data_IF_188984355026
#
_entry.id   IF_188984355026
#
_cell.length_a   1.000
_cell.length_b   1.000
_cell.length_c   1.000
_cell.angle_alpha   90.00
_cell.angle_beta   90.00
_cell.angle_gamma   90.00
#
_symmetry.space_group_name_H-M   'P 1'
#
loop_
_entity.id
_entity.type
_entity.pdbx_description
1 polymer ?
#
# COMPACT_ATOMS: atom_id res chain seq x y z
N UNK A 1 -10.64 5.97 -16.06
CA UNK A 1 -9.97 5.74 -14.75
C UNK A 1 -10.26 6.38 -13.22
N UNK A 2 -11.38 7.72 -13.51
CA UNK A 2 -11.95 8.44 -12.45
C UNK A 2 -13.45 7.70 -12.50
N UNK A 3 -13.94 7.26 -10.88
CA UNK A 3 -14.98 6.94 -10.43
C UNK A 3 -15.59 7.80 -9.35
N UNK A 4 -16.83 7.08 -8.70
CA UNK A 4 -17.42 8.19 -7.53
C UNK A 4 -16.25 7.77 -6.18
N UNK A 5 -15.89 6.46 -6.30
CA UNK A 5 -14.96 6.18 -5.10
C UNK A 5 -13.77 4.77 -5.63
N UNK A 6 -12.78 5.01 -4.72
CA UNK A 6 -11.87 3.68 -4.87
C UNK A 6 -12.35 2.82 -4.18
N UNK A 7 -12.59 1.76 -5.36
CA UNK A 7 -13.02 0.34 -4.87
C UNK A 7 -11.52 -0.19 -5.02
N UNK A 8 -10.66 -0.40 -3.67
CA UNK A 8 -9.41 -1.03 -3.72
C UNK A 8 -9.18 -2.08 -3.33
N UNK A 9 -8.70 -2.93 -4.55
CA UNK A 9 -8.76 -4.83 -4.58
C UNK A 9 -10.05 -5.39 -4.53
N UNK A 10 -11.13 -4.65 -5.01
CA UNK A 10 -12.37 -5.37 -5.27
C UNK A 10 -12.33 -5.73 -7.05
N UNK A 11 -13.37 -6.55 -7.02
CA UNK A 11 -14.02 -7.42 -8.19
C UNK A 11 -14.19 -6.23 -9.38
N UNK A 12 -15.11 -5.13 -8.56
CA UNK A 12 -15.67 -4.45 -8.97
C UNK A 12 -14.62 -2.50 -9.26
N UNK A 13 -13.48 -2.53 -9.42
CA UNK A 13 -12.51 -1.82 -9.69
C UNK A 13 -12.34 -1.19 -11.03
N UNK A 14 -13.57 -0.05 -10.68
CA UNK A 14 -13.34 0.20 -12.30
C UNK A 14 -12.67 2.01 -12.25
N UNK A 15 -11.81 2.38 -11.42
CA UNK A 15 -11.52 3.39 -11.39
C UNK A 15 -11.23 4.37 -9.83
N UNK A 16 -10.35 5.28 -9.69
CA UNK A 16 -10.42 6.34 -8.23
C UNK A 16 -11.32 7.25 -8.46
N UNK A 17 -11.91 8.01 -6.44
CA UNK A 17 -12.84 8.70 -7.23
C UNK A 17 -12.17 9.81 -6.29
N UNK A 18 -12.25 11.54 -6.39
CA UNK A 18 -11.06 12.03 -6.09
C UNK A 18 -11.26 12.57 -4.88
N UNK A 19 -10.54 12.87 -4.06
CA UNK A 19 -10.52 14.12 -2.90
C UNK A 19 -9.84 14.76 -2.49
N UNK A 20 -9.98 15.90 -1.50
CA UNK A 20 -8.88 16.68 -0.90
C UNK A 20 -8.26 16.53 0.46
N UNK A 21 -7.25 17.04 0.65
CA UNK A 21 -6.72 16.75 1.68
C UNK A 21 -5.52 17.32 2.00
N UNK A 22 -5.56 17.58 3.49
CA UNK A 22 -3.69 18.39 3.87
C UNK A 22 -3.21 17.35 5.32
N UNK A 23 -1.46 16.90 5.55
CA UNK A 23 -1.31 16.79 6.43
C UNK A 23 0.20 16.27 6.67
N UNK A 24 0.72 16.47 7.55
CA UNK A 24 2.19 16.52 7.63
C UNK A 24 2.57 16.03 8.81
N UNK A 25 3.99 15.68 8.46
CA UNK A 25 4.64 14.78 9.96
C UNK A 25 5.88 15.37 10.05
N UNK A 26 6.28 15.52 11.31
CA UNK A 26 8.00 16.13 11.60
C UNK A 26 8.72 14.37 12.11
N UNK A 27 9.45 14.44 11.29
CA UNK A 27 10.83 14.16 11.36
C UNK A 27 12.05 14.61 11.97
N UNK A 28 12.59 13.91 13.05
CA UNK A 28 13.94 14.59 14.13
C UNK A 28 14.45 13.23 14.70
N UNK A 29 15.68 13.09 14.87
CA UNK A 29 17.02 12.51 15.11
C UNK A 29 16.46 12.03 16.38
N UNK A 30 16.15 13.20 17.62
CA UNK A 30 15.94 13.22 18.80
C UNK A 30 15.00 13.88 19.19
N UNK A 31 13.64 12.93 18.71
CA UNK A 31 12.21 14.14 18.89
C UNK A 31 12.16 13.80 20.85
N UNK A 32 11.22 14.62 21.31
CA UNK A 32 10.84 14.63 22.96
C UNK A 32 9.84 13.37 22.59
N UNK A 33 8.67 13.46 21.54
CA UNK A 33 8.16 12.44 21.49
C UNK A 33 7.95 11.73 20.41
N UNK A 34 8.04 10.22 19.86
CA UNK A 34 8.35 9.01 19.16
C UNK A 34 6.87 8.94 18.78
N UNK A 35 6.46 9.40 17.68
CA UNK A 35 5.45 8.26 17.17
C UNK A 35 5.28 6.66 16.46
N UNK A 36 6.21 7.15 15.39
CA UNK A 36 7.44 5.72 14.97
C UNK A 36 9.07 6.19 14.89
N UNK A 37 9.58 4.79 14.13
CA UNK A 37 10.76 5.38 13.34
C UNK A 37 10.58 4.98 12.15
N UNK A 38 11.24 5.77 11.30
CA UNK A 38 10.66 5.65 10.09
C UNK A 38 12.79 4.75 10.02
N UNK A 39 12.02 3.28 9.46
CA UNK A 39 13.30 2.69 9.47
C UNK A 39 13.72 2.27 7.82
N UNK A 40 12.94 3.08 6.99
CA UNK A 40 13.12 2.87 5.34
C UNK A 40 12.81 3.72 4.49
N UNK A 41 13.21 4.45 3.38
CA UNK A 41 12.28 5.13 2.18
C UNK A 41 13.16 4.64 1.06
N UNK A 42 12.20 4.61 0.17
CA UNK A 42 13.27 4.38 -1.54
C UNK A 42 11.93 4.82 -2.41
N UNK A 43 12.57 5.59 -3.49
CA UNK A 43 11.76 5.98 -4.78
C UNK A 43 12.44 5.43 -6.31
N UNK A 44 11.56 5.20 -7.15
CA UNK A 44 12.03 4.70 -8.22
C UNK A 44 10.92 5.45 -9.51
N UNK A 45 11.39 5.03 -10.44
CA UNK A 45 10.69 5.21 -11.76
C UNK A 45 10.16 3.87 -12.36
N UNK A 46 9.09 4.56 -13.11
CA UNK A 46 8.95 2.83 -13.56
C UNK A 46 9.56 2.65 -15.23
N UNK A 47 9.91 3.63 -15.77
CA UNK A 47 11.33 3.51 -17.10
C UNK A 47 10.36 3.29 -18.22
N UNK A 48 10.86 2.53 -18.60
CA UNK A 48 9.67 2.05 -20.09
C UNK A 48 8.77 0.97 -19.55
N UNK A 49 7.55 1.52 -20.67
CA UNK A 49 6.21 0.69 -19.79
C UNK A 49 5.60 0.39 -21.50
N UNK A 50 4.96 -0.53 -21.13
CA UNK A 50 4.23 -0.42 -22.74
C UNK A 50 3.00 0.52 -23.06
N UNK A 51 2.46 1.22 -23.50
CA UNK A 51 1.56 1.62 -24.09
C UNK A 51 0.67 1.87 -23.28
N UNK A 52 0.04 2.60 -22.48
CA UNK A 52 0.69 4.17 -22.13
C UNK A 52 2.09 4.36 -21.28
N UNK A 53 2.48 5.52 -21.58
CA UNK A 53 3.57 5.72 -20.60
C UNK A 53 3.03 6.04 -18.85
N UNK A 54 1.55 5.86 -18.89
CA UNK A 54 1.19 5.93 -17.20
C UNK A 54 0.84 4.63 -16.70
N UNK A 55 1.29 3.59 -17.84
CA UNK A 55 0.76 2.56 -17.54
C UNK A 55 1.85 1.54 -16.25
N UNK A 56 1.01 1.20 -15.39
CA UNK A 56 1.94 0.63 -13.87
C UNK A 56 2.97 -0.17 -14.02
N UNK A 57 4.20 -0.66 -13.53
CA UNK A 57 5.28 -1.08 -14.19
C UNK A 57 5.63 -2.08 -12.24
N UNK A 58 4.93 -3.34 -12.68
CA UNK A 58 4.93 -4.31 -11.30
C UNK A 58 6.61 -4.61 -11.14
N UNK A 59 7.57 -5.24 -11.94
CA UNK A 59 8.62 -5.17 -11.46
C UNK A 59 9.35 -3.72 -10.74
N UNK A 60 9.44 -2.74 -11.27
CA UNK A 60 9.48 -1.15 -10.57
C UNK A 60 9.28 -1.42 -9.37
N UNK A 61 8.13 -1.53 -8.91
CA UNK A 61 7.65 -1.08 -7.76
C UNK A 61 7.99 -2.30 -7.03
N UNK A 62 8.47 -3.44 -7.36
CA UNK A 62 8.89 -4.62 -6.54
C UNK A 62 10.47 -4.43 -6.18
N UNK A 63 11.19 -3.47 -7.03
CA UNK A 63 12.64 -2.93 -6.61
C UNK A 63 12.38 -1.79 -6.06
N UNK A 64 11.93 -0.87 -5.89
CA UNK A 64 11.01 -0.11 -5.34
C UNK A 64 10.99 -0.25 -3.73
N UNK A 65 9.64 -1.70 -3.52
CA UNK A 65 9.63 -2.12 -2.26
C UNK A 65 10.65 -2.80 -1.67
N UNK A 66 11.47 -3.50 -2.43
CA UNK A 66 12.62 -4.14 -2.03
C UNK A 66 13.90 -3.39 -1.35
N UNK A 67 14.09 -2.12 -2.26
CA UNK A 67 14.96 -1.10 -1.51
C UNK A 67 14.66 -0.85 -0.11
N UNK A 68 12.94 -0.83 0.11
CA UNK A 68 13.07 0.33 1.07
C UNK A 68 12.86 -0.60 2.20
N UNK A 69 12.41 -1.68 2.41
CA UNK A 69 12.38 -2.64 3.12
C UNK A 69 13.37 -3.37 4.12
N UNK A 70 14.62 -3.13 2.85
CA UNK A 70 15.75 -4.37 2.84
C UNK A 70 15.78 -5.39 3.95
N UNK A 71 16.34 -5.30 4.78
CA UNK A 71 16.48 -6.57 5.60
C UNK A 71 15.24 -6.89 6.87
N UNK A 72 13.81 -5.83 6.82
CA UNK A 72 12.92 -5.53 7.99
C UNK A 72 11.57 -6.63 7.22
N UNK A 73 11.95 -7.04 5.63
CA UNK A 73 11.11 -7.54 5.23
C UNK A 73 10.18 -8.82 6.11
N UNK A 74 10.78 -9.39 6.86
CA UNK A 74 10.16 -10.35 8.05
C UNK A 74 9.21 -10.10 8.38
N UNK A 75 9.43 -8.66 9.43
CA UNK A 75 8.91 -8.30 10.77
C UNK A 75 7.52 -7.30 10.04
N UNK A 76 7.45 -7.34 8.80
CA UNK A 76 5.97 -6.37 8.36
C UNK A 76 4.63 -7.32 8.96
N UNK A 77 4.10 -6.89 9.15
CA UNK A 77 2.56 -7.08 9.75
C UNK A 77 1.42 -6.33 9.27
N UNK A 78 1.48 -4.89 8.32
CA UNK A 78 0.81 -4.39 7.92
C UNK A 78 1.24 -3.82 6.64
N UNK A 79 0.76 -3.43 5.60
CA UNK A 79 0.66 -3.12 4.62
C UNK A 79 0.23 -1.81 4.15
N UNK A 80 -0.23 -0.67 4.06
CA UNK A 80 -0.73 0.17 3.20
C UNK A 80 -0.32 0.64 1.69
N UNK A 81 -1.35 -0.65 0.62
CA UNK A 81 -0.70 0.40 -0.37
C UNK A 81 -1.17 1.88 -1.22
N UNK A 82 -0.79 1.76 -2.46
CA UNK A 82 -1.51 3.03 -3.44
C UNK A 82 -2.65 2.23 -3.40
N UNK A 83 -3.67 1.59 -3.99
CA UNK A 83 -4.55 0.77 -3.76
C UNK A 83 -5.79 1.90 -4.37
N UNK A 84 -5.35 2.15 -5.86
CA UNK A 84 -6.28 2.97 -6.60
C UNK A 84 -7.90 2.33 -6.68
N UNK A 85 -7.89 1.40 -6.59
CA UNK A 85 -9.48 0.57 -7.29
C UNK A 85 -9.39 0.99 -8.77
N UNK A 86 -7.90 0.16 -9.32
CA UNK A 86 -8.22 0.72 -10.94
C UNK A 86 -7.98 -1.20 -11.69
N UNK A 87 -8.64 -1.10 -12.53
CA UNK A 87 -8.54 -2.84 -13.13
C UNK A 87 -7.10 -3.48 -13.02
N UNK A 88 -6.07 -2.29 -13.73
CA UNK A 88 -4.91 -2.73 -14.00
C UNK A 88 -4.21 -2.10 -12.51
N UNK A 89 -3.62 -1.31 -12.11
CA UNK A 89 -3.06 -1.33 -11.28
C UNK A 89 -3.43 -1.89 -9.75
N UNK A 90 -4.62 -2.35 -9.42
CA UNK A 90 -4.90 -3.28 -8.12
C UNK A 90 -3.77 -4.26 -8.71
N UNK A 91 -4.29 -5.25 -9.32
CA UNK A 91 -3.58 -6.73 -9.44
C UNK A 91 -2.09 -6.70 -9.80
N UNK A 92 -1.62 -5.58 -10.29
CA UNK A 92 -0.04 -5.15 -10.75
C UNK A 92 0.15 -4.95 -8.89
N UNK A 93 -0.11 -4.14 -8.38
CA UNK A 93 0.57 -3.72 -7.07
C UNK A 93 -0.11 -5.10 -6.13
N UNK A 94 -0.93 -5.51 -6.18
CA UNK A 94 -1.11 -7.11 -4.81
C UNK A 94 -0.20 -7.69 -5.38
N UNK A 95 0.30 -8.43 -7.02
CA UNK A 95 1.03 -8.94 -7.35
C UNK A 95 2.35 -8.86 -7.15
N UNK A 96 2.75 -7.62 -7.00
CA UNK A 96 4.33 -7.15 -6.36
C UNK A 96 3.97 -7.23 -4.59
N UNK A 97 3.68 -6.66 -4.28
CA UNK A 97 3.44 -6.95 -2.75
C UNK A 97 3.24 -8.65 -2.35
N UNK A 98 2.73 -9.38 -3.42
CA UNK A 98 2.49 -11.10 -2.52
C UNK A 98 3.79 -11.73 -3.17
N UNK A 99 4.62 -11.26 -4.28
CA UNK A 99 5.91 -11.96 -4.86
C UNK A 99 7.04 -11.26 -3.11
N UNK A 100 6.55 -10.30 -2.98
CA UNK A 100 8.18 -9.74 -1.95
C UNK A 100 7.64 -10.55 -0.65
N UNK A 101 6.51 -10.14 0.28
CA UNK A 101 5.86 -11.10 1.09
C UNK A 101 6.13 -12.56 1.03
N UNK A 102 5.69 -13.16 -0.16
CA UNK A 102 6.11 -14.69 -0.16
C UNK A 102 7.39 -15.17 -0.37
N UNK A 103 8.44 -14.17 -0.98
CA UNK A 103 9.76 -13.91 -0.55
C UNK A 103 10.92 -13.92 0.88
N UNK A 104 10.07 -14.03 1.92
CA UNK A 104 9.95 -13.58 3.32
C UNK A 104 10.62 -15.54 3.49
N UNK A 105 11.94 -15.56 3.64
CA UNK A 105 12.64 -16.78 3.63
C UNK A 105 12.78 -16.66 5.43
N UNK A 106 11.53 -17.32 6.21
CA UNK A 106 11.66 -16.93 7.44
C UNK A 106 11.82 -18.11 8.23
N UNK A 107 11.82 -20.06 7.68
CA UNK A 107 12.22 -20.62 8.01
C UNK A 107 10.33 -21.50 8.83
N UNK A 108 9.86 -20.56 9.16
CA UNK A 108 8.43 -20.33 9.92
C UNK A 108 7.66 -20.26 9.63
N UNK A 109 6.49 -20.35 9.62
CA UNK A 109 4.94 -19.81 8.78
C UNK A 109 5.07 -18.37 9.93
N UNK A 110 4.83 -17.44 8.88
CA UNK A 110 4.30 -15.95 9.11
C UNK A 110 2.94 -16.24 8.82
N UNK A 111 2.32 -15.06 9.84
CA UNK A 111 0.80 -14.83 9.64
C UNK A 111 1.29 -13.89 8.36
N UNK A 112 0.28 -13.91 7.03
CA UNK A 112 0.44 -12.84 6.27
C UNK A 112 -0.32 -11.35 6.93
N UNK A 113 0.56 -10.34 6.11
CA UNK A 113 0.32 -8.83 7.11
C UNK A 113 -1.06 -8.44 6.65
N UNK A 114 -1.40 -7.82 7.23
CA UNK A 114 -2.95 -7.37 6.98
C UNK A 114 -2.79 -6.19 6.04
N UNK A 115 -3.51 -6.26 4.76
CA UNK A 115 -3.53 -5.37 3.71
C UNK A 115 -4.84 -3.95 3.72
N UNK A 116 -4.08 -3.19 3.88
CA UNK A 116 -5.01 -1.37 3.83
C UNK A 116 -5.47 -0.60 2.82
N UNK A 117 -5.60 -0.14 2.88
CA UNK A 117 -6.36 0.83 1.60
C UNK A 117 -7.39 2.14 1.89
N UNK A 118 -6.79 3.03 2.77
CA UNK A 118 -7.68 4.24 3.13
C UNK A 118 -8.44 5.15 1.84
N UNK A 119 -7.80 4.72 0.71
CA UNK A 119 -8.88 5.81 -0.38
C UNK A 119 -9.75 5.13 -0.54
N UNK A 120 -10.37 3.87 0.56
CA UNK A 120 -12.15 3.61 0.17
C UNK A 120 -12.44 4.29 1.21
N UNK A 121 -12.32 4.72 2.20
CA UNK A 121 -12.33 6.24 2.93
C UNK A 121 -12.33 7.38 2.40
N UNK A 122 -11.20 8.14 1.92
CA UNK A 122 -11.22 9.08 1.65
C UNK A 122 -11.11 9.55 0.11
N UNK A 123 -11.32 8.62 -0.56
CA UNK A 123 -10.95 8.98 -1.82
C UNK A 123 -9.21 9.33 -2.44
N UNK A 124 -8.83 9.00 -3.36
CA UNK A 124 -7.78 9.58 -3.64
C UNK A 124 -7.56 10.90 -3.25
N UNK A 125 -6.34 11.46 -2.51
CA UNK A 125 -6.57 12.65 -1.69
C UNK A 125 -5.21 13.51 -3.43
N UNK A 126 -4.81 13.08 -4.24
CA UNK A 126 -3.99 13.23 -4.94
C UNK A 126 -2.63 13.13 -4.10
N UNK A 127 -1.87 14.41 -4.02
CA UNK A 127 -0.65 15.01 -3.73
C UNK A 127 -0.35 14.52 -2.18
N UNK A 128 -1.67 14.27 -1.37
CA UNK A 128 -1.75 14.63 0.02
C UNK A 128 -2.25 12.65 0.24
N UNK A 129 -2.00 11.85 -1.14
CA UNK A 129 -2.52 10.10 -0.76
C UNK A 129 -1.56 9.48 -0.04
N UNK A 130 -0.18 9.93 0.09
CA UNK A 130 0.87 9.47 0.78
C UNK A 130 0.89 9.59 2.26
N UNK A 131 0.68 11.04 2.65
CA UNK A 131 -0.12 11.54 4.12
C UNK A 131 -0.94 10.77 4.73
N UNK A 132 -2.35 10.46 4.09
CA UNK A 132 -2.88 10.32 4.87
C UNK A 132 -2.77 8.47 4.88
N UNK A 133 -2.53 8.03 4.32
CA UNK A 133 -1.72 6.54 4.15
C UNK A 133 -0.60 6.48 5.73
N UNK A 134 0.19 7.71 5.56
CA UNK A 134 1.29 7.38 7.00
C UNK A 134 0.46 7.59 7.94
N UNK A 135 -0.04 8.72 8.25
CA UNK A 135 -1.14 9.11 9.40
C UNK A 135 -1.75 7.96 9.99
N UNK A 136 -2.69 7.48 9.50
CA UNK A 136 -3.29 5.69 9.08
C UNK A 136 -2.38 4.83 9.88
N UNK A 137 -1.90 4.75 9.20
CA UNK A 137 -0.66 3.58 9.98
C UNK A 137 0.00 4.00 11.01
N UNK A 138 0.40 5.09 11.82
CA UNK A 138 1.07 5.82 12.52
C UNK A 138 -0.48 5.73 13.83
N UNK A 139 -1.15 6.10 13.37
CA UNK A 139 -2.74 5.98 14.20
C UNK A 139 -3.11 4.41 14.90
N UNK A 140 -2.99 3.45 13.70
CA UNK A 140 -3.16 2.05 14.07
C UNK A 140 -2.18 1.46 15.20
N UNK A 141 -1.03 1.89 14.64
CA UNK A 141 0.05 1.90 16.06
C UNK A 141 -0.10 2.11 17.38
N UNK A 142 -0.45 3.36 17.54
CA UNK A 142 -0.25 3.87 18.54
C UNK A 142 -1.59 3.59 19.59
N UNK A 143 -2.53 3.28 18.37
CA UNK A 143 -3.83 2.74 19.70
C UNK A 143 -4.45 1.18 19.78
N UNK A 144 -3.06 0.11 19.21
CA UNK A 144 -3.21 -0.70 19.13
C UNK A 144 -4.17 -1.64 18.59
N UNK A 145 -4.93 -1.00 17.59
CA UNK A 145 -5.92 -1.27 16.91
C UNK A 145 -5.81 -2.19 15.59
N UNK A 146 -6.79 -3.31 14.62
CA UNK A 146 -6.37 -3.38 13.55
C UNK A 146 -7.13 -2.75 12.56
N UNK A 147 -6.92 -2.26 11.29
CA UNK A 147 -8.11 -1.65 10.48
C UNK A 147 -8.98 -1.77 10.06
N UNK A 148 -10.16 -0.96 10.32
CA UNK A 148 -11.13 -1.33 9.62
C UNK A 148 -11.50 -0.95 8.46
N UNK A 149 -11.03 -2.07 7.67
CA UNK A 149 -11.39 -2.12 5.87
C UNK A 149 -12.29 -1.62 5.99
N UNK A 150 -12.82 -0.90 5.11
CA UNK A 150 -14.51 -0.22 5.17
C UNK A 150 -15.03 -0.74 3.86
N UNK A 151 -16.12 -1.83 4.26
CA UNK A 151 -16.71 -2.69 3.24
C UNK A 151 -16.21 -3.31 2.00
N UNK A 152 -15.35 -3.58 1.76
CA UNK A 152 -15.17 -4.64 0.68
C UNK A 152 -14.95 -6.13 1.31
N UNK A 153 -15.09 -6.71 0.85
CA UNK A 153 -14.80 -8.03 1.49
C UNK A 153 -13.94 -8.78 0.63
N UNK A 154 -12.57 -9.08 0.85
CA UNK A 154 -12.02 -9.74 -0.10
C UNK A 154 -12.20 -11.11 0.10
N UNK A 155 -12.97 -12.08 -0.92
CA UNK A 155 -13.23 -12.84 -1.50
C UNK A 155 -12.09 -13.82 -2.58
N UNK A 156 -10.75 -13.80 -1.90
CA UNK A 156 -9.77 -14.56 -2.32
C UNK A 156 -10.05 -15.77 -2.15
N UNK A 157 -10.71 -16.77 -2.81
CA UNK A 157 -10.92 -18.40 -2.71
C UNK A 157 -10.72 -19.05 -3.77
N UNK A 158 -10.40 -17.92 -4.97
CA UNK A 158 -10.32 -18.96 -6.29
C UNK A 158 -9.25 -17.92 -7.09
N UNK A 159 -8.20 -17.65 -6.69
CA UNK A 159 -6.96 -17.22 -7.24
C UNK A 159 -5.71 -18.34 -6.89
N UNK A 160 -6.03 -19.00 -7.24
CA UNK A 160 -5.16 -20.19 -6.85
C UNK A 160 -3.98 -19.42 -8.12
N UNK A 161 -2.36 -18.98 -7.47
CA UNK A 161 -1.32 -18.39 -8.12
C UNK A 161 -0.30 -19.61 -8.69
N UNK A 162 0.25 -19.54 -9.96
CA UNK A 162 0.83 -20.53 -10.07
C UNK A 162 2.62 -20.02 -9.54
#
# INVERSE_FOLDING_TARGET
>A
MISDRCRTFSEDAAGYGRGEGCGAVVLALEPRVVHAELLGANTNNDGRTTSPITKPNGPSQERCMRAAWGQLLPECNFVEPHGTGTHVGDPVEAGGIARILGSRATGRALPLPVIGGIKTNLNHLESAAGMAGLIKVLLLQERAVASPFGAGHWQGEHSSFP
#
